data_IF_267135153839
#
_entry.id   IF_267135153839
#
_cell.length_a   1.000
_cell.length_b   1.000
_cell.length_c   1.000
_cell.angle_alpha   90.00
_cell.angle_beta   90.00
_cell.angle_gamma   90.00
#
_symmetry.space_group_name_H-M   'P 1'
#
loop_
_entity.id
_entity.type
_entity.pdbx_description
1 polymer ?
#
# COMPACT_ATOMS: atom_id res chain seq x y z
N UNK A 1 7.49 -4.96 -0.67
CA UNK A 1 6.59 -5.51 -1.74
C UNK A 1 5.86 -6.61 -1.63
N UNK A 2 4.14 -6.74 -1.41
CA UNK A 2 3.46 -8.20 -0.90
C UNK A 2 3.18 -8.40 -2.35
N UNK A 3 3.30 -9.50 -2.08
CA UNK A 3 3.54 -10.73 -3.20
C UNK A 3 2.07 -12.00 -2.55
N UNK A 4 1.66 -12.62 -3.68
CA UNK A 4 0.50 -13.38 -3.25
C UNK A 4 1.18 -15.18 -3.24
N UNK A 5 2.49 -15.33 -3.57
CA UNK A 5 3.35 -16.03 -3.99
C UNK A 5 4.40 -16.60 -2.64
N UNK A 6 4.95 -15.41 -2.61
CA UNK A 6 6.46 -14.99 -1.86
C UNK A 6 6.11 -14.14 -0.30
N UNK A 7 4.90 -13.63 -0.19
CA UNK A 7 4.67 -12.81 0.85
C UNK A 7 5.18 -11.76 0.78
N UNK A 8 6.19 -11.34 1.51
CA UNK A 8 6.95 -9.95 1.42
C UNK A 8 8.24 -10.07 0.28
N UNK A 9 8.49 -9.19 -0.24
CA UNK A 9 9.79 -9.11 -1.25
C UNK A 9 10.57 -7.94 -1.29
N UNK A 10 11.38 -7.45 -0.92
CA UNK A 10 12.43 -6.64 -1.02
C UNK A 10 12.63 -6.20 -2.73
N UNK A 11 13.38 -4.93 -3.10
CA UNK A 11 13.25 -4.32 -4.28
C UNK A 11 14.15 -5.16 -5.32
N UNK A 12 15.11 -5.86 -4.49
CA UNK A 12 16.08 -6.66 -5.26
C UNK A 12 16.35 -8.35 -5.03
N UNK A 13 14.81 -8.73 -4.18
CA UNK A 13 14.91 -9.88 -4.49
C UNK A 13 14.83 -10.81 -5.70
N UNK A 14 15.27 -11.85 -5.69
CA UNK A 14 15.06 -12.86 -7.08
C UNK A 14 13.95 -13.37 -7.24
N UNK A 15 13.70 -13.34 -7.92
CA UNK A 15 11.91 -14.52 -8.35
C UNK A 15 12.00 -15.05 -9.67
N UNK A 16 11.03 -15.89 -9.46
CA UNK A 16 10.44 -16.69 -10.86
C UNK A 16 8.76 -15.99 -11.18
N UNK A 17 8.96 -15.85 -12.77
CA UNK A 17 7.73 -15.55 -13.28
C UNK A 17 6.43 -16.27 -12.64
N UNK A 18 5.46 -15.28 -12.28
CA UNK A 18 4.39 -16.50 -11.47
C UNK A 18 3.46 -15.32 -11.85
N UNK A 19 1.69 -15.77 -11.78
CA UNK A 19 0.86 -15.17 -11.84
C UNK A 19 -0.14 -15.45 -10.54
N UNK A 20 -0.56 -14.99 -9.58
CA UNK A 20 -0.91 -15.34 -8.04
C UNK A 20 -0.99 -14.21 -7.86
N UNK A 21 -2.63 -13.65 -7.65
CA UNK A 21 -3.08 -12.69 -6.82
C UNK A 21 -3.16 -13.08 -5.74
N UNK A 22 -2.96 -12.32 -4.29
CA UNK A 22 -3.62 -12.03 -3.12
C UNK A 22 -5.13 -12.76 -2.90
N UNK A 23 -5.47 -11.87 -3.83
CA UNK A 23 -7.32 -12.77 -3.69
C UNK A 23 -7.85 -13.19 -4.01
N UNK A 24 -6.68 -14.31 -4.61
CA UNK A 24 -6.92 -15.80 -4.94
C UNK A 24 -7.62 -16.92 -3.88
N UNK A 25 -8.68 -17.30 -4.79
CA UNK A 25 -9.16 -18.03 -3.72
C UNK A 25 -8.99 -19.92 -3.82
N UNK A 26 -7.37 -20.02 -3.58
CA UNK A 26 -6.68 -20.99 -3.88
C UNK A 26 -6.59 -21.87 -1.61
N UNK A 27 -7.40 -23.11 -2.17
CA UNK A 27 -7.34 -23.89 -1.28
C UNK A 27 -6.28 -24.82 -0.96
N UNK A 28 -5.71 -24.35 0.40
CA UNK A 28 -4.34 -24.91 0.81
C UNK A 28 -4.67 -25.61 2.57
N UNK A 29 -3.35 -25.88 3.17
CA UNK A 29 -3.54 -26.78 4.09
C UNK A 29 -3.85 -25.64 5.53
N UNK A 30 -3.55 -24.49 5.44
CA UNK A 30 -3.70 -23.45 5.74
C UNK A 30 -5.56 -22.87 6.77
N UNK A 31 -6.23 -22.64 4.62
CA UNK A 31 -7.40 -22.82 4.99
C UNK A 31 -8.22 -22.70 3.38
N UNK A 32 -8.98 -21.68 3.05
CA UNK A 32 -9.12 -21.57 1.67
C UNK A 32 -9.20 -20.80 0.72
N UNK A 33 -8.06 -19.89 0.71
CA UNK A 33 -7.25 -18.79 0.48
C UNK A 33 -6.14 -17.98 0.67
N UNK A 34 -5.55 -17.59 -0.02
CA UNK A 34 -4.26 -17.17 0.33
C UNK A 34 -3.96 -15.80 1.93
N UNK A 35 -4.83 -15.16 2.28
CA UNK A 35 -4.99 -14.67 3.29
C UNK A 35 -4.73 -15.71 4.50
N UNK A 36 -5.62 -16.68 4.57
CA UNK A 36 -5.64 -18.03 5.72
C UNK A 36 -4.06 -18.39 5.37
N UNK A 37 -3.82 -18.56 4.26
CA UNK A 37 -2.43 -19.32 3.84
C UNK A 37 -1.19 -18.24 4.84
N UNK A 38 -1.69 -17.22 4.57
CA UNK A 38 -0.17 -15.83 5.36
C UNK A 38 -0.42 -15.73 6.58
N UNK A 39 -1.83 -16.15 7.11
CA UNK A 39 -1.82 -15.76 8.51
C UNK A 39 -1.29 -13.88 8.72
N UNK A 40 -0.46 -14.85 9.84
CA UNK A 40 0.09 -13.53 10.69
C UNK A 40 1.85 -13.26 10.10
N UNK A 41 2.01 -14.31 8.93
CA UNK A 41 3.44 -14.20 8.91
C UNK A 41 4.37 -13.27 8.06
N UNK A 42 3.15 -12.42 7.50
CA UNK A 42 3.52 -11.25 6.56
C UNK A 42 3.64 -9.89 7.54
N UNK A 43 3.36 -10.02 8.69
CA UNK A 43 3.09 -9.13 9.61
C UNK A 43 4.44 -9.16 10.61
N UNK A 44 4.90 -10.19 10.89
CA UNK A 44 6.17 -10.51 11.31
C UNK A 44 7.25 -10.68 11.18
N UNK A 45 7.22 -10.98 9.48
CA UNK A 45 8.38 -10.51 8.78
C UNK A 45 8.35 -8.61 8.83
N UNK A 46 7.47 -7.64 8.36
CA UNK A 46 7.23 -6.71 8.55
C UNK A 46 7.51 -5.89 10.21
N UNK A 47 7.46 -6.55 10.84
CA UNK A 47 8.15 -6.17 12.61
C UNK A 47 9.33 -6.47 12.90
N UNK A 48 10.14 -7.10 11.86
CA UNK A 48 11.63 -7.63 12.06
C UNK A 48 12.63 -5.85 11.53
N UNK A 49 11.55 -5.21 10.61
CA UNK A 49 12.55 -4.08 10.13
C UNK A 49 12.64 -3.02 11.20
N UNK A 50 11.67 -3.01 12.60
CA UNK A 50 12.09 -2.77 13.41
C UNK A 50 11.29 -0.80 13.06
N UNK A 51 10.74 -0.40 11.89
CA UNK A 51 10.12 1.00 11.83
C UNK A 51 8.80 1.10 12.35
N UNK A 52 9.37 2.37 12.70
CA UNK A 52 7.85 2.94 13.50
C UNK A 52 6.49 3.43 12.85
N UNK A 53 6.92 3.42 11.28
CA UNK A 53 5.84 4.05 10.47
C UNK A 53 5.80 3.52 8.65
N UNK A 54 4.55 2.71 8.71
CA UNK A 54 4.51 1.88 6.59
C UNK A 54 3.53 3.17 6.24
N UNK A 55 3.94 3.63 5.10
CA UNK A 55 3.28 4.14 4.33
C UNK A 55 2.74 3.34 3.26
N UNK A 56 1.06 3.20 3.63
CA UNK A 56 0.45 2.17 3.18
C UNK A 56 0.23 2.89 1.02
N UNK A 57 0.66 1.87 0.34
CA UNK A 57 0.61 2.59 -0.89
C UNK A 57 -0.08 1.31 -1.95
N UNK A 58 0.07 -0.07 -0.98
CA UNK A 58 -0.61 -1.31 -1.65
C UNK A 58 -2.14 -1.36 -1.44
N UNK A 59 -2.95 -2.30 -2.80
CA UNK A 59 -4.20 -1.97 -2.61
C UNK A 59 -4.92 -2.91 -1.61
N UNK A 60 -6.11 -2.53 -1.44
CA UNK A 60 -6.79 -3.05 -0.41
C UNK A 60 -6.50 -5.25 -0.28
N UNK A 61 -6.77 -5.21 -1.24
CA UNK A 61 -6.57 -6.10 -1.80
C UNK A 61 -5.12 -6.97 -0.82
N UNK A 62 -3.81 -6.50 -1.41
CA UNK A 62 -2.79 -7.05 -0.84
C UNK A 62 -2.39 -6.39 0.68
N UNK A 63 -3.26 -5.51 0.94
CA UNK A 63 -3.00 -5.06 2.50
C UNK A 63 -3.69 -5.72 3.33
N UNK A 64 -4.84 -6.68 2.87
CA UNK A 64 -5.69 -6.95 4.00
C UNK A 64 -5.08 -8.29 4.45
N UNK A 65 -3.92 -8.82 3.85
CA UNK A 65 -3.15 -9.94 4.03
C UNK A 65 -2.61 -9.48 5.37
N UNK A 66 -2.26 -8.13 5.75
CA UNK A 66 -1.46 -7.58 7.00
C UNK A 66 -2.61 -7.29 8.10
N UNK A 67 -1.52 -8.67 9.31
CA UNK A 67 -2.57 -8.41 10.60
C UNK A 67 -2.29 -7.42 11.33
N UNK A 68 -3.10 -6.12 11.10
CA UNK A 68 -2.74 -5.07 11.90
C UNK A 68 -2.66 -5.52 13.89
N UNK A 69 -3.14 -6.35 13.60
CA UNK A 69 -3.30 -6.37 15.38
C UNK A 69 -1.86 -6.90 16.13
N UNK A 70 -1.25 -7.57 15.50
CA UNK A 70 0.40 -7.84 15.52
C UNK A 70 1.36 -6.70 15.15
N UNK A 71 0.88 -6.25 14.01
CA UNK A 71 1.77 -5.20 13.84
C UNK A 71 2.24 -3.54 14.58
N UNK A 72 3.27 -3.70 14.40
CA UNK A 72 4.16 -3.14 15.56
C UNK A 72 4.04 -1.39 15.18
N UNK A 73 4.45 -1.36 13.53
CA UNK A 73 4.45 -0.29 13.04
C UNK A 73 2.93 0.70 12.91
N UNK A 74 2.94 2.19 13.05
CA UNK A 74 1.81 2.72 12.85
C UNK A 74 1.61 2.78 11.03
N UNK A 75 0.60 2.90 11.14
CA UNK A 75 0.21 2.62 9.31
C UNK A 75 -0.39 3.76 9.11
N UNK A 76 0.47 4.53 8.02
CA UNK A 76 -0.10 5.98 6.99
C UNK A 76 -0.93 5.42 5.82
N UNK A 77 -2.42 5.40 5.84
CA UNK A 77 -2.82 4.91 4.38
C UNK A 77 -2.69 6.21 3.32
N UNK A 78 -2.07 5.95 2.41
CA UNK A 78 -2.54 7.06 1.02
C UNK A 78 -3.41 6.62 0.24
N UNK A 79 -4.32 7.77 0.21
CA UNK A 79 -5.30 7.57 -0.65
C UNK A 79 -5.60 8.59 -1.72
N UNK A 80 -5.69 8.06 -3.38
CA UNK A 80 -5.85 8.75 -4.18
C UNK A 80 -6.88 9.03 -4.78
N UNK A 81 -8.04 9.93 -5.13
CA UNK A 81 -9.16 10.43 -5.60
C UNK A 81 -9.25 11.45 -6.72
N UNK A 82 -9.88 11.03 -7.84
CA UNK A 82 -10.45 11.83 -8.91
C UNK A 82 -11.93 12.92 -8.54
N UNK A 83 -11.76 13.70 -8.80
CA UNK A 83 -12.72 14.39 -8.77
C UNK A 83 -14.40 14.03 -9.98
N UNK A 84 -15.56 13.72 -9.35
CA UNK A 84 -16.38 13.00 -10.61
C UNK A 84 -17.74 13.38 -9.93
N UNK A 85 -18.25 14.70 -11.09
CA UNK A 85 -19.35 15.00 -10.57
C UNK A 85 -19.83 15.87 -8.97
N UNK A 86 -18.55 15.98 -8.81
CA UNK A 86 -18.22 17.39 -7.43
C UNK A 86 -18.19 16.56 -6.23
N UNK A 87 -17.79 15.58 -6.63
CA UNK A 87 -17.39 14.22 -5.35
C UNK A 87 -16.28 13.71 -5.48
N UNK A 88 -15.42 13.57 -4.46
CA UNK A 88 -14.22 12.87 -4.93
C UNK A 88 -13.99 11.25 -5.03
N UNK A 89 -13.48 10.31 -5.71
CA UNK A 89 -13.72 8.90 -5.71
C UNK A 89 -12.65 8.10 -6.07
N UNK A 90 -12.32 7.33 -5.64
CA UNK A 90 -10.81 6.60 -5.74
C UNK A 90 -11.68 6.00 -7.15
N UNK A 91 -10.67 5.70 -8.04
CA UNK A 91 -10.87 5.47 -9.55
C UNK A 91 -9.73 4.08 -9.57
N UNK A 92 -10.09 2.85 -9.38
CA UNK A 92 -8.84 1.77 -8.99
C UNK A 92 -7.69 2.15 -10.28
N UNK A 93 -8.05 2.40 -11.50
CA UNK A 93 -6.99 2.54 -12.62
C UNK A 93 -5.96 3.85 -12.43
N UNK A 94 -6.60 4.73 -11.76
CA UNK A 94 -5.91 6.08 -11.44
C UNK A 94 -5.53 5.52 -10.17
N UNK A 95 -5.84 4.91 -9.37
CA UNK A 95 -5.20 5.27 -8.07
C UNK A 95 -3.84 4.46 -8.17
N UNK A 96 -3.98 3.13 -8.71
CA UNK A 96 -3.04 2.13 -8.93
C UNK A 96 -1.73 2.64 -9.52
N UNK A 97 -2.16 4.06 -10.53
CA UNK A 97 -0.81 4.23 -11.29
C UNK A 97 -0.29 6.11 -10.33
N UNK A 98 -1.30 6.35 -9.77
CA UNK A 98 -0.90 7.21 -8.62
C UNK A 98 -0.01 6.35 -7.37
N UNK A 99 -0.35 5.53 -6.87
CA UNK A 99 0.56 4.78 -6.00
C UNK A 99 1.99 4.31 -6.90
N UNK A 100 2.04 3.88 -7.71
CA UNK A 100 3.31 3.76 -8.67
C UNK A 100 3.94 5.43 -8.74
N UNK A 101 3.52 6.21 -8.91
CA UNK A 101 4.07 7.61 -9.17
C UNK A 101 4.67 8.06 -7.59
N UNK A 102 3.89 7.87 -6.96
CA UNK A 102 4.12 8.12 -5.46
C UNK A 102 5.44 7.46 -5.05
N UNK A 103 5.69 5.98 -5.21
CA UNK A 103 6.73 5.55 -4.73
C UNK A 103 7.76 5.86 -5.46
N UNK A 104 7.46 6.05 -6.52
CA UNK A 104 9.03 6.96 -7.42
C UNK A 104 9.62 7.95 -6.74
N UNK A 105 7.89 8.74 -6.09
CA UNK A 105 8.29 10.40 -6.22
C UNK A 105 9.23 10.08 -4.36
N UNK A 106 8.74 9.08 -3.92
CA UNK A 106 9.73 8.77 -2.50
C UNK A 106 11.10 8.10 -2.91
N UNK A 107 11.53 8.33 -3.97
CA UNK A 107 12.80 6.49 -3.70
C UNK A 107 13.53 7.94 -4.50
N UNK A 108 13.05 8.74 -5.61
CA UNK A 108 13.97 9.84 -6.40
C UNK A 108 14.13 10.76 -5.43
N UNK A 109 13.60 11.30 -4.22
CA UNK A 109 14.09 12.69 -3.52
C UNK A 109 14.51 12.03 -2.31
N UNK A 110 14.66 10.69 -2.34
CA UNK A 110 15.00 9.68 -1.26
C UNK A 110 14.44 10.75 0.32
N UNK A 111 13.31 10.58 0.46
CA UNK A 111 12.55 11.13 1.57
C UNK A 111 12.26 9.89 2.42
N UNK A 112 12.77 9.99 3.89
CA UNK A 112 12.95 9.85 4.89
C UNK A 112 11.72 10.09 6.05
N UNK A 113 11.41 11.39 5.81
CA UNK A 113 10.06 12.06 6.41
C UNK A 113 9.12 11.83 5.79
N UNK A 114 7.39 11.29 7.01
CA UNK A 114 6.57 11.13 5.74
C UNK A 114 5.86 12.65 5.70
N UNK A 115 5.96 13.47 6.38
CA UNK A 115 5.11 15.05 6.03
C UNK A 115 6.27 15.68 4.63
N UNK A 116 7.23 15.07 3.91
CA UNK A 116 7.43 15.25 3.14
C UNK A 116 6.80 14.66 1.83
N UNK A 117 5.68 13.92 1.80
CA UNK A 117 4.84 13.50 0.69
C UNK A 117 3.77 14.19 0.44
N UNK A 118 3.61 14.92 1.69
CA UNK A 118 3.08 16.52 1.26
C UNK A 118 2.88 17.26 -0.04
N UNK A 119 4.23 17.30 -0.08
CA UNK A 119 4.37 17.93 -1.57
C UNK A 119 4.52 17.09 -2.62
N UNK A 120 4.41 16.39 -2.76
CA UNK A 120 3.75 15.46 -4.25
C UNK A 120 2.42 15.99 -4.85
N UNK A 121 3.03 16.03 -5.93
CA UNK A 121 2.21 16.74 -7.05
C UNK A 121 2.36 16.05 -8.60
N UNK A 122 2.34 14.79 -8.75
CA UNK A 122 2.87 14.16 -9.88
C UNK A 122 1.55 14.05 -10.43
N UNK A 123 1.43 14.16 -12.05
CA UNK A 123 -0.15 14.13 -12.35
C UNK A 123 -1.33 15.31 -11.88
N UNK A 124 -1.15 16.30 -11.13
CA UNK A 124 -1.99 17.09 -10.64
C UNK A 124 -2.97 16.43 -9.17
N UNK A 125 -1.91 15.47 -8.73
CA UNK A 125 -2.87 15.51 -7.45
C UNK A 125 -2.01 16.17 -6.49
N UNK A 126 -2.71 16.68 -5.37
CA UNK A 126 -2.51 17.49 -4.64
C UNK A 126 -2.81 16.99 -3.35
N UNK A 127 -2.54 17.07 -1.90
CA UNK A 127 -2.70 16.79 -0.47
C UNK A 127 -3.63 17.32 -0.64
N UNK A 128 -5.08 16.98 0.53
CA UNK A 128 -6.36 17.34 0.46
C UNK A 128 -6.33 17.39 1.98
N UNK A 129 -5.95 18.64 3.05
CA UNK A 129 -5.66 18.16 4.44
C UNK A 129 -7.33 17.66 4.84
N UNK A 130 -8.63 17.89 4.13
CA UNK A 130 -9.76 18.45 4.45
C UNK A 130 -10.14 17.11 4.52
N UNK A 131 -10.18 16.30 3.50
CA UNK A 131 -9.46 14.68 3.43
C UNK A 131 -9.06 13.76 3.97
N UNK A 132 -8.32 14.48 4.50
CA UNK A 132 -7.22 13.53 5.40
C UNK A 132 -7.37 13.67 6.88
N UNK A 133 -6.43 12.59 7.54
CA UNK A 133 -6.63 12.40 9.36
C UNK A 133 -5.18 12.07 9.43
N UNK A 134 -4.81 12.25 10.62
CA UNK A 134 -3.22 11.21 11.23
C UNK A 134 -3.20 9.88 10.46
N UNK A 135 -3.77 9.36 10.37
CA UNK A 135 -3.69 7.99 9.78
C UNK A 135 -3.87 7.43 8.12
N UNK A 136 -4.72 8.47 7.32
CA UNK A 136 -4.80 8.85 5.87
C UNK A 136 -4.93 9.47 5.25
N UNK A 137 -3.48 9.94 4.69
CA UNK A 137 -3.64 11.19 3.76
C UNK A 137 -4.02 10.69 2.22
N UNK A 138 -5.17 12.17 1.81
CA UNK A 138 -6.07 12.08 0.74
C UNK A 138 -5.11 13.05 -0.45
N UNK A 139 -5.02 12.87 -1.36
CA UNK A 139 -4.64 13.51 -2.53
C UNK A 139 -5.48 13.21 -3.53
N UNK A 140 -6.04 14.50 -4.29
CA UNK A 140 -6.83 14.78 -4.80
C UNK A 140 -6.41 15.16 -6.13
N UNK A 141 -7.70 14.80 -7.74
CA UNK A 141 -7.11 15.45 -8.75
C UNK A 141 -8.31 15.77 -9.01
N UNK A 142 -8.76 17.39 -10.10
CA UNK A 142 -9.88 17.41 -10.42
C UNK A 142 -9.68 17.36 -11.89
#
# INVERSE_FOLDING_TARGET
MLSGLYGVLRPLDLIQPYRLEMGTKLGNAQGNNLYDYWGSDISEVLNEDEEQLIVNLASNEYFKAIDKKILKAQILDIVFKEKKNDTYKVIGIYAKRARGLMINYIIRNRLTDAEALKGFSDEGYLYNQELSSDSSWVYTRD
#
